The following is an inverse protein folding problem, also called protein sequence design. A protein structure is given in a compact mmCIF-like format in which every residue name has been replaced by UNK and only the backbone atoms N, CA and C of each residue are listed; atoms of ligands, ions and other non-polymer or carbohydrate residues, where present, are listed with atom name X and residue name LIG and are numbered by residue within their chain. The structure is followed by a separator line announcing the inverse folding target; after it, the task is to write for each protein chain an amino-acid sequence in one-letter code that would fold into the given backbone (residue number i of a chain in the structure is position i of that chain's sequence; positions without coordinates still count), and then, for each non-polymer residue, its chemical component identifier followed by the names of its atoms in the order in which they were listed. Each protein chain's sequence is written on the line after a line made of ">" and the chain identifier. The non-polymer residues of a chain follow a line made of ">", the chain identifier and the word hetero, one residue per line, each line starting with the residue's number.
data_IF_285991990494
#
_entry.id   IF_285991990494
#
_cell.length_a   1.000
_cell.length_b   1.000
_cell.length_c   1.000
_cell.angle_alpha   90.00
_cell.angle_beta   90.00
_cell.angle_gamma   90.00
#
_symmetry.space_group_name_H-M   'P 1'
#
loop_
_entity.id
_entity.type
_entity.pdbx_description
1 polymer ?
#
# COMPACT_ATOMS: atom_id res chain seq x y z
N UNK A 1 11.75 52.78 37.80
CA UNK A 1 10.72 53.21 38.28
C UNK A 1 9.83 52.15 39.12
N UNK A 2 9.17 52.53 39.85
CA UNK A 2 8.86 51.49 41.26
C UNK A 2 7.13 51.32 40.69
N UNK A 3 7.43 50.18 40.81
CA UNK A 3 5.47 49.74 40.15
C UNK A 3 4.65 50.27 41.54
N UNK A 4 3.58 50.80 41.06
CA UNK A 4 2.44 51.48 42.04
C UNK A 4 2.13 50.24 42.56
N UNK A 5 1.42 50.68 44.41
CA UNK A 5 1.06 49.41 44.52
C UNK A 5 -1.07 48.49 44.23
N UNK A 6 -1.27 49.34 43.05
CA UNK A 6 -2.35 49.20 42.51
C UNK A 6 -1.71 48.16 41.32
N UNK A 7 -0.78 48.29 40.64
CA UNK A 7 -0.11 47.60 39.85
C UNK A 7 0.42 46.40 40.08
N UNK A 8 0.97 46.17 41.33
CA UNK A 8 1.22 45.00 42.20
C UNK A 8 -0.27 44.00 42.03
N UNK A 9 -0.99 44.89 42.72
CA UNK A 9 -1.98 43.97 43.07
C UNK A 9 -3.00 43.94 41.18
N UNK A 10 -2.96 44.54 40.61
CA UNK A 10 -3.66 43.78 39.16
C UNK A 10 -2.90 42.57 38.42
N UNK A 11 -1.43 42.72 38.99
CA UNK A 11 -0.57 41.63 38.51
C UNK A 11 -0.82 40.54 39.20
N UNK A 12 -1.02 40.13 41.01
CA UNK A 12 -1.12 39.40 41.52
C UNK A 12 -2.91 38.97 41.01
N UNK A 13 -3.72 39.35 41.00
CA UNK A 13 -4.93 38.91 40.63
C UNK A 13 -5.31 38.58 39.11
N UNK A 14 -4.04 38.88 38.17
CA UNK A 14 -3.86 38.09 37.06
C UNK A 14 -3.04 37.02 37.20
N UNK A 15 -2.32 36.81 37.57
CA UNK A 15 -1.48 35.80 38.43
C UNK A 15 -2.43 34.71 38.81
N UNK A 16 -3.10 35.23 39.97
CA UNK A 16 -4.20 33.74 40.40
C UNK A 16 -5.34 33.62 39.66
N UNK A 17 -5.78 34.51 38.77
CA UNK A 17 -6.71 33.92 37.69
C UNK A 17 -6.44 32.79 36.66
N UNK A 18 -5.20 32.98 36.49
CA UNK A 18 -4.25 31.79 35.82
C UNK A 18 -3.84 30.57 36.61
N UNK A 19 -3.78 30.62 37.75
CA UNK A 19 -3.95 29.64 38.10
C UNK A 19 -5.07 28.77 38.32
N UNK A 20 -5.75 29.38 38.55
CA UNK A 20 -7.45 28.42 38.35
C UNK A 20 -7.74 27.93 37.04
N UNK A 21 -6.84 28.05 35.70
CA UNK A 21 -6.96 27.22 34.34
C UNK A 21 -6.75 25.39 34.94
N UNK A 22 -8.17 24.63 34.65
CA UNK A 22 -7.91 23.29 34.67
C UNK A 22 -7.23 22.90 33.61
N UNK A 23 -6.15 22.40 34.07
CA UNK A 23 -5.09 21.47 32.85
C UNK A 23 -5.69 20.20 32.73
N UNK A 24 -6.02 19.92 31.59
CA UNK A 24 -6.94 18.78 31.52
C UNK A 24 -5.51 18.16 30.44
N UNK A 25 -5.67 16.48 31.06
CA UNK A 25 -4.22 15.60 29.98
C UNK A 25 -5.66 15.45 29.03
N UNK A 26 -5.32 15.09 27.64
CA UNK A 26 -5.74 14.34 27.04
C UNK A 26 -4.87 13.40 26.12
N UNK A 27 -5.63 12.46 25.31
CA UNK A 27 -4.79 11.70 25.01
C UNK A 27 -5.32 11.26 23.21
N UNK A 28 -4.38 11.76 22.48
CA UNK A 28 -4.90 11.41 21.14
C UNK A 28 -4.38 9.98 20.62
N UNK A 29 -6.03 9.09 20.31
CA UNK A 29 -6.06 7.35 19.99
C UNK A 29 -6.29 7.81 18.18
N UNK A 30 -5.68 7.19 17.75
CA UNK A 30 -5.78 6.77 16.44
C UNK A 30 -5.92 5.55 15.93
N UNK A 31 -7.21 5.19 16.18
CA UNK A 31 -7.62 3.35 16.09
C UNK A 31 -7.26 3.01 14.89
N UNK A 32 -7.82 3.91 13.78
CA UNK A 32 -7.39 3.37 12.50
C UNK A 32 -6.20 4.21 11.47
N UNK A 33 -5.01 3.14 11.38
CA UNK A 33 -3.96 3.66 10.98
C UNK A 33 -3.68 2.26 9.82
N UNK A 34 -3.79 2.96 8.15
CA UNK A 34 -3.34 2.24 7.08
C UNK A 34 -2.11 2.05 6.76
N UNK A 35 -1.20 1.98 6.44
CA UNK A 35 0.23 2.42 6.21
C UNK A 35 0.46 1.76 4.54
N UNK A 36 0.47 2.66 3.35
CA UNK A 36 0.27 3.02 2.14
C UNK A 36 2.13 2.95 2.23
N UNK A 37 3.06 2.05 2.03
CA UNK A 37 4.41 2.26 1.36
C UNK A 37 4.45 2.16 0.18
N UNK A 38 4.93 3.56 -0.19
CA UNK A 38 6.01 3.99 -1.36
C UNK A 38 7.33 4.03 -1.50
N UNK A 39 8.04 3.27 -2.42
CA UNK A 39 9.29 3.11 -2.81
C UNK A 39 9.63 2.92 -4.25
N UNK A 40 10.58 3.23 -4.79
CA UNK A 40 11.33 3.24 -5.88
C UNK A 40 12.31 1.78 -6.28
N UNK A 41 11.58 1.28 -7.59
CA UNK A 41 12.18 0.32 -7.57
C UNK A 41 14.18 0.35 -8.10
N UNK A 42 14.68 -0.31 -7.65
CA UNK A 42 16.12 0.02 -8.01
C UNK A 42 16.57 -0.36 -9.34
N UNK A 43 17.17 1.14 -10.71
CA UNK A 43 17.23 0.73 -11.85
C UNK A 43 17.43 -1.00 -12.13
N UNK A 44 18.41 -1.71 -11.50
CA UNK A 44 18.50 -3.08 -12.45
C UNK A 44 17.07 -4.03 -11.93
N UNK A 45 16.40 -4.05 -11.12
CA UNK A 45 15.11 -4.74 -10.94
C UNK A 45 14.10 -3.88 -12.10
N UNK A 46 14.01 -2.68 -11.77
CA UNK A 46 13.15 -1.58 -12.83
C UNK A 46 12.94 -2.44 -14.34
N UNK A 47 15.09 -2.77 -14.52
CA UNK A 47 15.06 -3.22 -16.04
C UNK A 47 14.77 -4.40 -16.40
N UNK A 48 14.82 -5.38 -15.16
CA UNK A 48 15.08 -6.83 -15.52
C UNK A 48 13.41 -6.92 -15.53
N UNK A 49 12.55 -6.15 -14.95
CA UNK A 49 11.07 -6.47 -14.69
C UNK A 49 10.35 -5.94 -15.85
N UNK A 50 10.84 -5.00 -16.40
CA UNK A 50 10.35 -4.46 -17.77
C UNK A 50 11.12 -5.27 -19.28
N UNK A 51 11.56 -6.07 -19.09
CA UNK A 51 12.28 -7.07 -19.95
C UNK A 51 11.25 -8.17 -19.51
N UNK A 52 11.26 -8.38 -18.70
CA UNK A 52 10.38 -9.80 -18.27
C UNK A 52 8.95 -9.42 -18.89
N UNK A 53 8.50 -8.47 -18.36
CA UNK A 53 7.01 -8.41 -18.65
C UNK A 53 6.96 -7.83 -20.34
N UNK A 54 7.69 -7.21 -21.06
CA UNK A 54 7.71 -7.56 -22.56
C UNK A 54 7.48 -8.39 -23.34
N UNK A 55 8.36 -9.85 -22.75
CA UNK A 55 8.50 -11.13 -23.20
C UNK A 55 7.35 -11.53 -23.17
N UNK A 56 6.94 -11.30 -21.71
CA UNK A 56 5.09 -11.66 -21.49
C UNK A 56 3.65 -11.50 -22.25
N UNK A 57 3.75 -9.84 -22.00
CA UNK A 57 3.08 -8.76 -23.12
C UNK A 57 2.83 -9.05 -24.40
N UNK A 58 4.59 -9.41 -25.08
CA UNK A 58 3.89 -9.72 -26.60
C UNK A 58 3.86 -10.76 -26.82
N UNK A 59 4.03 -12.05 -26.50
CA UNK A 59 3.14 -13.44 -26.35
C UNK A 59 1.76 -13.49 -25.62
N UNK A 60 1.06 -12.44 -25.80
CA UNK A 60 0.11 -12.36 -24.56
C UNK A 60 -1.49 -13.02 -24.86
N UNK A 61 -1.40 -13.66 -26.24
CA UNK A 61 -2.37 -14.43 -27.14
C UNK A 61 -1.94 -16.31 -26.46
N UNK A 62 -0.68 -16.84 -25.77
CA UNK A 62 -0.30 -17.74 -25.17
C UNK A 62 -0.16 -17.71 -23.98
N UNK A 63 -0.31 -16.79 -23.27
CA UNK A 63 0.03 -16.27 -21.50
C UNK A 63 -1.34 -17.26 -20.61
N UNK A 64 -0.57 -17.16 -19.75
CA UNK A 64 -1.70 -17.51 -18.77
C UNK A 64 -2.49 -16.36 -18.62
N UNK A 65 -3.62 -16.42 -18.75
CA UNK A 65 -4.43 -14.99 -18.29
C UNK A 65 -4.89 -15.45 -16.36
N UNK A 66 -4.73 -14.16 -15.68
CA UNK A 66 -5.00 -14.40 -14.22
C UNK A 66 -6.21 -13.60 -14.37
N UNK A 67 -7.12 -12.80 -14.79
CA UNK A 67 -8.29 -11.43 -15.04
C UNK A 67 -9.20 -12.34 -14.43
N UNK A 68 -9.70 -14.07 -15.04
CA UNK A 68 -10.69 -14.26 -14.36
C UNK A 68 -10.84 -14.47 -12.37
N UNK A 69 -9.75 -14.09 -12.01
CA UNK A 69 -9.38 -13.72 -10.44
C UNK A 69 -9.43 -12.23 -9.73
N UNK A 70 -9.69 -11.77 -10.82
CA UNK A 70 -9.19 -9.94 -10.44
C UNK A 70 -10.62 -9.28 -10.64
N UNK A 71 -10.53 -7.58 -10.43
CA UNK A 71 -11.34 -7.07 -10.25
C UNK A 71 -11.34 -6.14 -11.53
N UNK A 72 -10.77 -6.36 -12.53
CA UNK A 72 -10.54 -4.93 -13.71
C UNK A 72 -11.13 -5.55 -14.57
N UNK A 73 -11.36 -4.24 -15.43
CA UNK A 73 -12.18 -3.84 -16.58
C UNK A 73 -10.83 -3.86 -17.52
N UNK A 74 -9.84 -4.77 -17.28
CA UNK A 74 -8.59 -5.01 -18.23
C UNK A 74 -8.40 -6.55 -18.84
N UNK A 75 -8.12 -6.43 -20.43
CA UNK A 75 -8.13 -7.56 -21.17
C UNK A 75 -6.86 -8.29 -21.16
N UNK A 76 -6.05 -8.04 -20.41
CA UNK A 76 -4.48 -8.81 -20.42
C UNK A 76 -4.00 -8.41 -18.92
N UNK A 77 -4.40 -9.11 -17.75
CA UNK A 77 -4.05 -9.32 -16.53
C UNK A 77 -3.37 -10.42 -17.00
N UNK A 78 -2.21 -10.67 -17.00
CA UNK A 78 -1.33 -12.18 -17.56
C UNK A 78 -0.34 -12.33 -16.40
N UNK A 79 -0.30 -13.64 -15.98
CA UNK A 79 0.50 -14.24 -15.10
C UNK A 79 1.82 -14.28 -15.10
N UNK A 80 2.62 -14.06 -14.07
CA UNK A 80 3.80 -14.76 -14.08
C UNK A 80 4.53 -15.14 -12.83
N UNK A 81 5.14 -16.13 -13.55
CA UNK A 81 5.44 -17.47 -12.59
C UNK A 81 6.52 -17.00 -12.18
N UNK A 82 6.47 -18.27 -10.82
CA UNK A 82 7.47 -17.89 -9.83
C UNK A 82 8.78 -18.15 -10.45
N UNK A 83 9.02 -19.32 -11.38
CA UNK A 83 10.38 -19.84 -11.64
C UNK A 83 10.90 -18.92 -12.90
N UNK A 84 10.52 -17.90 -13.01
CA UNK A 84 11.04 -16.50 -13.80
C UNK A 84 11.76 -15.82 -12.94
N UNK A 85 10.82 -15.46 -11.50
CA UNK A 85 10.90 -14.86 -10.42
C UNK A 85 12.60 -15.35 -10.09
N UNK A 86 12.56 -16.52 -9.36
CA UNK A 86 13.80 -17.78 -9.37
C UNK A 86 15.12 -16.99 -10.38
N UNK A 87 14.78 -17.64 -11.22
CA UNK A 87 15.53 -17.71 -12.84
C UNK A 87 16.90 -16.25 -12.78
N UNK A 88 15.46 -14.88 -12.36
CA UNK A 88 16.08 -13.67 -12.51
C UNK A 88 16.47 -13.10 -11.07
N UNK A 89 16.57 -13.72 -10.44
CA UNK A 89 17.08 -13.42 -8.44
C UNK A 89 15.99 -12.40 -7.86
N UNK A 90 14.56 -12.71 -8.84
CA UNK A 90 14.14 -11.23 -8.46
C UNK A 90 13.18 -11.68 -7.24
N UNK A 91 12.82 -12.75 -6.96
CA UNK A 91 11.96 -13.28 -5.42
C UNK A 91 12.29 -12.53 -4.44
N UNK A 92 13.84 -13.16 -3.97
CA UNK A 92 14.23 -12.54 -3.14
C UNK A 92 13.68 -11.00 -2.43
N UNK A 93 14.40 -10.45 -3.31
CA UNK A 93 14.19 -8.95 -3.30
C UNK A 93 12.66 -8.40 -2.79
N UNK A 94 11.76 -9.11 -3.67
CA UNK A 94 10.31 -8.51 -3.42
C UNK A 94 9.43 -9.38 -2.08
N UNK A 95 10.27 -10.52 -1.36
CA UNK A 95 10.03 -10.99 -0.11
C UNK A 95 10.57 -10.63 1.11
N UNK A 96 12.04 -9.50 0.59
CA UNK A 96 12.39 -8.92 1.64
C UNK A 96 12.07 -7.31 1.80
N UNK A 97 11.52 -7.13 0.55
CA UNK A 97 10.80 -5.32 0.61
C UNK A 97 9.59 -5.78 1.40
N UNK A 98 8.73 -6.97 1.20
CA UNK A 98 7.00 -7.14 1.73
C UNK A 98 7.17 -6.94 3.17
N UNK A 99 8.72 -8.00 3.83
CA UNK A 99 8.79 -8.13 5.02
C UNK A 99 9.18 -6.89 5.91
N UNK A 100 9.89 -6.25 5.38
CA UNK A 100 10.93 -5.13 5.99
C UNK A 100 9.25 -3.98 6.42
N UNK A 101 8.34 -4.04 5.25
CA UNK A 101 6.80 -3.04 5.38
C UNK A 101 6.04 -3.67 6.50
N UNK A 102 6.33 -5.29 6.57
CA UNK A 102 5.11 -5.71 7.99
C UNK A 102 5.52 -5.17 8.74
N UNK A 103 7.61 -5.35 9.32
CA UNK A 103 7.70 -5.04 10.58
C UNK A 103 7.45 -3.12 10.88
N UNK A 104 7.89 -2.78 9.67
CA UNK A 104 7.62 -1.06 9.89
C UNK A 104 6.24 -0.55 9.78
N UNK A 105 5.31 -1.67 9.82
CA UNK A 105 3.89 -1.00 9.34
C UNK A 105 3.44 -1.34 11.18
N UNK A 106 4.01 -2.82 11.64
CA UNK A 106 3.63 -3.48 13.06
C UNK A 106 4.71 -2.32 14.03
N UNK A 107 5.63 -2.15 13.76
CA UNK A 107 6.46 -1.24 15.12
C UNK A 107 5.88 0.12 15.09
N UNK A 108 4.77 0.43 14.31
CA UNK A 108 4.36 1.95 13.48
C UNK A 108 3.04 1.84 14.78
N UNK A 109 1.92 0.63 14.62
CA UNK A 109 0.95 0.96 14.99
C UNK A 109 1.01 -0.06 16.63
N UNK A 110 2.33 -0.92 16.88
CA UNK A 110 2.18 -0.90 18.44
C UNK A 110 4.12 -0.64 18.78
N UNK A 111 3.73 0.80 18.94
CA UNK A 111 4.94 0.79 19.46
C UNK A 111 5.80 0.64 20.91
N UNK A 112 4.64 0.02 21.57
CA UNK A 112 4.94 -0.34 22.92
C UNK A 112 5.78 -1.95 22.57
N UNK A 113 5.16 -3.11 21.73
CA UNK A 113 5.93 -4.00 21.31
C UNK A 113 6.60 -3.65 20.28
N UNK A 114 7.54 -2.62 20.07
CA UNK A 114 8.58 -2.91 18.87
C UNK A 114 9.61 -3.76 19.23
N UNK A 115 10.14 -3.97 20.60
CA UNK A 115 11.29 -4.91 20.76
C UNK A 115 10.89 -6.02 20.55
N UNK A 116 9.77 -7.06 21.13
CA UNK A 116 9.56 -7.97 20.61
C UNK A 116 9.41 -8.31 18.84
N UNK A 117 8.46 -7.42 18.16
CA UNK A 117 8.46 -7.09 16.57
C UNK A 117 9.63 -7.30 15.95
N UNK A 118 10.52 -6.39 16.81
CA UNK A 118 12.08 -6.44 16.08
C UNK A 118 12.78 -7.94 16.47
N UNK A 119 12.62 -8.52 17.43
CA UNK A 119 13.07 -9.51 18.09
C UNK A 119 12.78 -11.03 17.38
N UNK A 120 11.53 -11.15 16.99
CA UNK A 120 10.90 -12.21 16.10
C UNK A 120 11.51 -12.33 14.93
N UNK A 121 11.45 -13.57 14.55
CA UNK A 121 11.49 -14.27 13.10
C UNK A 121 10.16 -14.29 11.91
N UNK A 122 10.29 -13.08 10.98
CA UNK A 122 9.35 -12.76 9.99
C UNK A 122 9.22 -13.52 8.34
N UNK A 123 8.06 -14.66 8.27
CA UNK A 123 8.42 -15.08 7.10
C UNK A 123 7.32 -14.25 5.93
N UNK A 124 7.82 -14.66 4.66
CA UNK A 124 6.73 -13.69 3.57
C UNK A 124 6.96 -14.62 2.93
N UNK A 125 5.70 -15.13 2.29
CA UNK A 125 5.67 -15.73 1.09
C UNK A 125 4.84 -15.57 -0.18
N UNK A 126 5.28 -15.23 -1.26
CA UNK A 126 4.33 -14.82 -2.69
C UNK A 126 3.11 -15.89 -2.69
N UNK A 127 2.37 -15.56 -3.14
CA UNK A 127 1.23 -16.40 -3.56
C UNK A 127 0.90 -16.04 -5.17
N UNK A 128 1.04 -14.93 -5.75
CA UNK A 128 0.50 -14.86 -6.96
C UNK A 128 1.33 -13.56 -7.06
N UNK A 129 2.01 -13.89 -8.71
CA UNK A 129 2.27 -12.19 -9.09
C UNK A 129 1.75 -11.87 -11.20
N UNK A 130 1.16 -10.71 -10.97
CA UNK A 130 0.77 -10.77 -12.63
C UNK A 130 0.87 -9.36 -12.97
N UNK A 131 1.10 -9.51 -14.11
CA UNK A 131 0.65 -7.80 -15.05
C UNK A 131 -0.10 -7.48 -15.41
N UNK A 132 -0.47 -6.02 -15.59
CA UNK A 132 -1.54 -5.39 -16.01
C UNK A 132 -1.32 -4.47 -16.77
N UNK A 133 -1.17 -5.24 -18.24
CA UNK A 133 -1.11 -3.97 -19.50
C UNK A 133 -2.69 -3.28 -19.40
N UNK A 134 -2.86 -2.20 -18.82
CA UNK A 134 -3.86 -1.65 -19.15
C UNK A 134 -3.65 -0.70 -20.35
N UNK A 135 -5.09 -0.63 -21.26
CA UNK A 135 -5.45 0.26 -22.09
C UNK A 135 -6.51 1.41 -22.34
N UNK A 136 -6.36 2.16 -23.34
CA UNK A 136 -7.04 3.26 -23.29
C UNK A 136 -8.80 3.03 -22.74
N UNK A 137 -9.50 3.69 -21.71
CA UNK A 137 -10.64 3.61 -21.34
C UNK A 137 -11.04 2.20 -20.27
N UNK A 138 -10.01 1.41 -19.81
CA UNK A 138 -9.97 0.31 -19.48
C UNK A 138 -9.38 0.76 -17.41
N UNK A 139 -10.26 -0.11 -16.48
CA UNK A 139 -10.13 0.37 -15.37
C UNK A 139 -9.99 -0.50 -13.98
N UNK A 140 -9.79 -0.40 -13.47
CA UNK A 140 -9.74 -1.35 -11.81
C UNK A 140 -10.80 -0.69 -11.08
N UNK A 141 -11.97 -0.86 -11.07
CA UNK A 141 -13.39 -0.76 -10.12
C UNK A 141 -12.45 -0.59 -8.54
N UNK A 142 -13.26 0.06 -7.44
CA UNK A 142 -12.33 0.07 -6.21
C UNK A 142 -12.88 -1.42 -5.64
N UNK A 143 -11.96 -2.42 -5.03
CA UNK A 143 -11.92 -3.68 -4.70
C UNK A 143 -11.03 -3.95 -3.27
N UNK A 144 -10.76 -4.50 -3.04
CA UNK A 144 -9.40 -5.26 -2.03
C UNK A 144 -9.07 -6.64 -2.41
N UNK A 145 -7.84 -7.29 -1.78
CA UNK A 145 -7.51 -8.41 -2.28
C UNK A 145 -8.08 -9.40 -0.98
N UNK A 146 -8.06 -10.35 -1.57
CA UNK A 146 -8.43 -11.47 -0.32
C UNK A 146 -7.41 -13.29 -0.47
N UNK A 147 -7.55 -13.63 0.33
CA UNK A 147 -6.72 -14.90 1.11
C UNK A 147 -5.02 -14.38 1.11
N UNK A 148 -5.14 -13.29 0.82
CA UNK A 148 -3.48 -12.77 1.48
C UNK A 148 -3.60 -11.45 2.36
N UNK A 149 -2.49 -11.51 2.85
CA UNK A 149 -2.31 -10.01 3.94
C UNK A 149 -1.82 -8.99 3.49
N UNK A 150 -0.81 -8.48 1.97
CA UNK A 150 -0.55 -7.80 1.38
C UNK A 150 -0.56 -7.88 0.18
N UNK A 151 -1.02 -6.62 -0.75
CA UNK A 151 -1.07 -6.71 -1.92
C UNK A 151 -0.14 -5.63 -2.35
N UNK A 152 0.37 -5.40 -3.59
CA UNK A 152 1.23 -4.56 -3.87
C UNK A 152 1.09 -3.98 -5.36
N UNK A 153 1.62 -2.79 -5.63
CA UNK A 153 1.57 -2.36 -7.29
C UNK A 153 2.86 -1.54 -7.29
N UNK A 154 3.47 -1.56 -8.52
CA UNK A 154 4.72 -1.32 -9.65
C UNK A 154 4.33 -0.64 -10.59
N UNK A 155 5.22 0.04 -11.28
CA UNK A 155 4.86 0.90 -12.39
C UNK A 155 6.08 0.47 -13.43
N UNK A 156 5.78 -0.11 -14.79
CA UNK A 156 6.91 -0.51 -15.17
C UNK A 156 6.32 0.56 -16.68
N UNK A 157 5.12 1.13 -17.04
CA UNK A 157 5.42 2.12 -18.54
C UNK A 157 4.43 3.06 -17.95
N UNK A 158 4.38 3.82 -18.40
CA UNK A 158 3.19 4.91 -18.24
C UNK A 158 3.25 6.03 -19.16
N UNK A 159 2.12 5.49 -20.51
CA UNK A 159 2.07 6.39 -21.57
C UNK A 159 1.71 7.90 -21.11
N UNK A 160 1.67 9.16 -22.17
CA UNK A 160 1.17 10.09 -22.53
C UNK A 160 -0.20 9.97 -22.25
N UNK A 161 -0.87 10.45 -21.43
CA UNK A 161 -2.10 10.93 -21.49
C UNK A 161 -2.58 12.10 -21.92
N UNK A 162 -3.89 11.84 -22.50
CA UNK A 162 -5.01 13.15 -23.30
C UNK A 162 -5.37 13.65 -22.15
N UNK A 163 -5.08 14.67 -21.98
CA UNK A 163 -6.10 15.82 -20.95
C UNK A 163 -7.65 15.28 -21.17
N UNK A 164 -8.29 15.19 -20.40
CA UNK A 164 -9.66 14.84 -20.28
C UNK A 164 -10.80 15.96 -20.19
N UNK A 165 -9.86 17.20 -19.25
CA UNK A 165 -10.67 18.12 -18.57
C UNK A 165 -10.40 19.48 -18.87
N UNK A 166 -11.11 20.28 -19.10
CA UNK A 166 -10.70 21.83 -19.40
C UNK A 166 -11.22 22.77 -18.38
N UNK A 167 -11.43 22.26 -16.84
CA UNK A 167 -11.57 22.79 -15.80
C UNK A 167 -10.33 22.88 -15.39
N UNK A 168 -9.77 23.74 -14.18
CA UNK A 168 -8.95 23.43 -13.05
C UNK A 168 -8.76 22.64 -12.09
N UNK A 169 -9.28 21.22 -12.15
CA UNK A 169 -9.06 20.68 -11.47
C UNK A 169 -7.93 19.44 -11.88
N UNK A 170 -7.27 19.12 -10.72
CA UNK A 170 -6.50 17.33 -11.15
C UNK A 170 -7.19 16.93 -12.08
N UNK A 171 -6.09 16.58 -13.21
CA UNK A 171 -6.86 14.94 -14.06
C UNK A 171 -6.36 13.97 -13.25
N UNK A 172 -7.82 13.33 -13.13
CA UNK A 172 -7.09 11.88 -12.52
C UNK A 172 -7.16 10.32 -13.51
N UNK A 173 -6.75 10.69 -14.47
CA UNK A 173 -6.60 9.74 -15.53
C UNK A 173 -5.16 9.12 -15.42
N UNK A 174 -5.43 7.96 -15.08
CA UNK A 174 -4.70 6.43 -14.64
C UNK A 174 -3.99 6.33 -13.44
N UNK A 175 -4.50 7.44 -12.63
CA UNK A 175 -4.25 7.44 -11.24
C UNK A 175 -4.68 6.24 -10.32
N UNK A 176 -3.88 6.08 -9.12
CA UNK A 176 -4.40 4.77 -7.79
C UNK A 176 -4.99 6.00 -6.96
N UNK A 177 -5.89 5.15 -6.60
CA UNK A 177 -6.38 5.94 -5.45
C UNK A 177 -6.60 4.75 -4.34
N UNK A 178 -6.37 5.30 -3.16
CA UNK A 178 -6.94 4.51 -1.59
C UNK A 178 -7.63 5.30 -1.37
N UNK A 179 -8.61 4.58 -0.43
CA UNK A 179 -9.81 4.95 0.25
C UNK A 179 -9.42 5.07 1.96
N UNK A 180 -9.65 6.11 2.81
CA UNK A 180 -9.41 6.41 3.92
C UNK A 180 -10.46 5.97 4.90
N UNK A 181 -10.95 6.05 5.97
CA UNK A 181 -11.99 5.84 7.10
C UNK A 181 -12.30 7.58 6.90
N UNK A 182 -11.75 8.35 6.70
CA UNK A 182 -11.80 9.84 6.91
C UNK A 182 -13.41 10.49 5.98
N UNK A 183 -14.14 11.14 6.71
CA UNK A 183 -15.22 11.96 6.56
C UNK A 183 -14.77 12.81 5.47
N UNK A 184 -15.48 13.48 4.68
CA UNK A 184 -15.51 14.61 3.41
C UNK A 184 -14.73 16.14 4.35
N UNK A 185 -14.53 16.25 5.20
CA UNK A 185 -14.03 17.14 6.00
C UNK A 185 -12.68 17.34 6.45
N UNK A 186 -11.49 17.70 5.76
CA UNK A 186 -10.25 17.65 5.77
C UNK A 186 -9.92 17.76 6.53
N UNK A 187 -10.54 18.54 8.13
CA UNK A 187 -9.69 18.83 9.36
C UNK A 187 -9.99 17.55 9.90
N UNK A 188 -11.15 16.65 9.75
CA UNK A 188 -10.79 15.25 10.56
C UNK A 188 -10.05 14.02 9.63
N UNK A 189 -9.40 14.34 8.33
CA UNK A 189 -8.42 13.44 7.98
C UNK A 189 -8.61 13.42 6.44
N UNK A 190 -8.32 12.58 5.50
CA UNK A 190 -8.29 12.25 3.60
C UNK A 190 -9.03 11.14 3.64
N UNK A 191 -10.17 11.32 3.37
CA UNK A 191 -11.19 10.45 2.58
C UNK A 191 -10.30 9.22 1.67
N UNK A 192 -9.71 10.14 0.88
CA UNK A 192 -8.80 9.31 -0.33
C UNK A 192 -7.47 9.62 -0.81
N UNK A 193 -6.80 8.76 -0.88
CA UNK A 193 -5.64 9.44 -1.34
C UNK A 193 -5.16 9.21 -3.22
N UNK A 194 -5.35 10.17 -3.59
CA UNK A 194 -5.05 9.86 -5.31
C UNK A 194 -3.54 10.32 -5.71
N UNK A 195 -3.24 8.85 -6.54
CA UNK A 195 -1.47 9.08 -6.77
C UNK A 195 -1.19 9.35 -8.48
N UNK A 196 -0.92 10.19 -9.23
CA UNK A 196 0.02 9.85 -10.50
C UNK A 196 0.73 9.11 -10.26
N UNK A 197 0.92 8.09 -10.76
CA UNK A 197 2.10 7.35 -10.63
C UNK A 197 3.05 7.66 -11.49
N UNK A 198 4.48 7.33 -11.48
CA UNK A 198 5.76 7.60 -12.16
C UNK A 198 6.21 6.15 -12.63
N UNK A 199 6.52 6.14 -13.35
CA UNK A 199 7.96 5.02 -13.36
C UNK A 199 9.26 4.33 -12.47
N UNK A 200 9.16 3.74 -12.04
CA UNK A 200 9.62 2.66 -11.09
C UNK A 200 9.13 3.10 -9.45
N UNK A 201 7.79 3.44 -9.56
CA UNK A 201 6.93 3.94 -8.73
C UNK A 201 6.60 2.43 -8.28
N UNK A 202 6.72 2.02 -6.71
CA UNK A 202 6.26 0.87 -5.86
C UNK A 202 5.72 1.27 -4.71
N UNK A 203 4.33 0.48 -4.93
CA UNK A 203 3.62 0.52 -3.03
C UNK A 203 3.70 -0.87 -3.09
N UNK A 204 3.09 -1.17 -1.38
CA UNK A 204 2.76 -2.21 -0.73
C UNK A 204 1.89 -1.58 0.01
N UNK A 205 0.59 -2.24 0.45
CA UNK A 205 -0.40 -1.92 1.26
C UNK A 205 -1.21 -3.52 1.45
N UNK A 206 -1.68 -3.59 2.69
CA UNK A 206 -2.49 -4.38 3.13
C UNK A 206 -3.63 -4.75 2.10
N UNK A 207 -3.71 -6.12 1.76
CA UNK A 207 -5.25 -6.38 1.48
C UNK A 207 -6.36 -5.55 1.48
N UNK A 208 -6.50 -5.74 2.53
CA UNK A 208 -8.02 -5.06 3.15
C UNK A 208 -8.31 -3.48 2.84
N UNK A 209 -7.03 -3.20 2.43
CA UNK A 209 -7.15 -1.46 1.74
C UNK A 209 -7.80 -0.89 0.12
N UNK A 210 -9.07 -0.22 0.44
CA UNK A 210 -9.78 -0.42 -0.68
C UNK A 210 -8.94 0.62 -1.45
N UNK A 211 -8.78 0.45 -2.93
CA UNK A 211 -8.52 1.03 -3.85
C UNK A 211 -9.08 0.04 -5.26
N UNK A 212 -8.66 1.61 -6.02
CA UNK A 212 -8.97 1.45 -7.68
C UNK A 212 -8.09 2.38 -8.33
N UNK A 213 -8.16 2.17 -9.95
CA UNK A 213 -7.40 2.65 -10.98
C UNK A 213 -8.53 3.25 -11.89
N UNK A 214 -8.17 4.69 -11.75
CA UNK A 214 -8.76 5.14 -13.07
C UNK A 214 -8.93 4.92 -14.47
N UNK A 215 -9.85 4.81 -15.27
CA UNK A 215 -9.04 4.71 -16.89
C UNK A 215 -8.64 6.18 -17.38
N UNK A 216 -7.98 5.70 -18.37
CA UNK A 216 -7.11 7.33 -19.01
C UNK A 216 -7.31 7.10 -20.81
N UNK A 217 -7.03 7.55 -21.39
CA UNK A 217 -6.68 8.06 -22.88
C UNK A 217 -5.82 8.52 -23.22
N UNK A 218 -5.47 7.98 -24.38
CA UNK A 218 -3.86 8.44 -24.94
C UNK A 218 -4.36 9.02 -26.46
N UNK A 219 -2.96 10.12 -26.99
CA UNK A 219 -3.42 10.57 -28.11
C UNK A 219 -4.00 9.83 -29.21
N UNK A 220 -3.32 8.63 -29.40
CA UNK A 220 -3.30 8.00 -30.81
C UNK A 220 -4.16 6.61 -30.13
N UNK A 221 -4.82 6.02 -28.67
CA UNK A 221 -5.46 5.42 -28.15
C UNK A 221 -4.92 4.08 -28.27
N UNK A 222 -3.71 3.85 -28.11
CA UNK A 222 -2.64 2.72 -28.53
C UNK A 222 -1.65 2.62 -27.17
N UNK A 223 -2.04 3.90 -26.27
CA UNK A 223 -0.76 3.79 -25.13
C UNK A 223 -0.74 2.69 -24.22
N UNK A 224 -0.03 2.15 -23.45
CA UNK A 224 -0.09 1.41 -22.29
C UNK A 224 0.30 1.60 -21.20
N UNK A 225 -0.52 1.42 -20.01
CA UNK A 225 0.18 1.64 -18.91
C UNK A 225 0.37 -0.06 -18.20
N UNK A 226 1.59 0.39 -17.83
CA UNK A 226 2.04 -1.35 -17.49
C UNK A 226 2.30 -1.14 -15.62
N UNK A 227 1.65 -1.83 -15.23
CA UNK A 227 1.81 -2.56 -13.58
C UNK A 227 2.13 -3.58 -13.70
N UNK A 228 2.20 -3.97 -12.51
CA UNK A 228 2.93 -5.44 -11.61
C UNK A 228 2.36 -5.56 -10.40
N UNK A 229 1.84 -6.48 -10.09
CA UNK A 229 0.97 -6.60 -8.57
C UNK A 229 1.47 -8.05 -8.02
N UNK A 230 1.56 -7.68 -7.22
CA UNK A 230 1.75 -9.49 -6.33
C UNK A 230 0.81 -9.51 -5.29
N UNK A 231 0.52 -10.59 -4.53
CA UNK A 231 0.24 -10.94 -2.93
C UNK A 231 0.88 -11.57 -2.37
N UNK A 232 1.29 -11.42 -0.87
CA UNK A 232 1.78 -12.16 0.01
C UNK A 232 0.90 -12.46 1.28
N UNK A 233 1.40 -13.23 1.92
CA UNK A 233 1.29 -13.85 3.07
C UNK A 233 2.07 -13.94 4.36
N UNK A 234 2.14 -13.75 5.12
CA UNK A 234 3.41 -13.49 5.95
C UNK A 234 3.30 -13.98 7.90
N UNK A 235 3.76 -15.03 8.38
CA UNK A 235 3.51 -14.90 9.45
C UNK A 235 5.09 -15.02 10.57
N UNK A 236 4.76 -14.72 11.80
CA UNK A 236 6.05 -15.21 12.58
C UNK A 236 6.24 -16.45 12.88
N UNK A 237 7.70 -16.81 13.21
CA UNK A 237 8.15 -18.12 13.46
C UNK A 237 7.46 -18.52 14.87
N UNK A 238 7.00 -17.76 15.75
CA UNK A 238 6.13 -17.51 16.87
C UNK A 238 4.37 -18.81 16.75
N UNK A 239 3.61 -18.18 15.62
CA UNK A 239 2.59 -18.25 15.00
C UNK A 239 2.70 -19.55 13.91
N UNK A 240 3.87 -19.74 13.45
CA UNK A 240 3.97 -21.10 12.39
C UNK A 240 4.30 -22.58 13.77
N UNK A 241 4.71 -22.52 14.62
CA UNK A 241 5.31 -23.11 15.98
C UNK A 241 4.00 -23.57 16.29
N UNK A 242 3.40 -22.39 16.73
CA UNK A 242 1.69 -22.32 17.18
C UNK A 242 0.80 -23.52 15.97
N UNK A 243 0.99 -23.16 15.01
CA UNK A 243 -0.04 -23.96 13.88
C UNK A 243 0.27 -25.38 14.08
N UNK A 244 1.74 -25.63 13.97
CA UNK A 244 2.17 -26.75 13.50
C UNK A 244 1.76 -27.76 14.89
N UNK A 245 1.40 -27.59 16.03
CA UNK A 245 1.27 -27.73 17.59
C UNK A 245 -0.27 -28.14 17.60
N UNK A 246 -0.78 -27.21 17.09
CA UNK A 246 -2.51 -27.19 17.37
C UNK A 246 -2.93 -28.69 15.79
N UNK A 247 -2.03 -28.67 14.64
CA UNK A 247 -2.29 -29.66 14.03
C UNK A 247 -2.13 -30.79 14.17
N UNK A 248 -0.68 -30.96 15.08
CA UNK A 248 -0.12 -32.52 15.98
C UNK A 248 -1.57 -32.79 16.57
N UNK A 249 -1.77 -32.01 17.90
CA UNK A 249 -2.69 -32.35 18.74
C UNK A 249 -3.87 -32.65 18.02
N UNK A 250 -4.82 -32.17 16.44
CA UNK A 250 -5.50 -32.63 16.44
C UNK A 250 -5.89 -34.22 15.31
N UNK A 251 -4.73 -33.97 15.03
CA UNK A 251 -4.11 -35.74 14.62
C UNK A 251 -4.52 -36.55 15.48
N UNK A 252 -3.76 -36.62 16.64
CA UNK A 252 -3.98 -37.73 18.01
C UNK A 252 -5.38 -37.94 18.12
N UNK A 253 -6.46 -36.66 18.52
CA UNK A 253 -7.53 -36.53 18.89
C UNK A 253 -8.50 -37.46 17.72
N UNK A 254 -7.63 -37.83 16.84
CA UNK A 254 -9.05 -38.67 15.80
C UNK A 254 -8.36 -40.12 15.62
N UNK A 255 -7.41 -40.35 16.83
CA UNK A 255 -6.71 -41.82 16.30
C UNK A 255 -6.99 -42.16 18.08
#
# INVERSE_FOLDING_TARGET
>A
MSQTRQERRRAERAAKKNEDKFSMHFEMLQPWSTFVMKTQLPPPILEKMIRITDKIVDNAENEKSHGEHLAGQIEHELWVEHEILEKEELMGFFLDVSRNYVIQAMCQNEPLNRPAILAEEWYTQMLSMWIISQKDNEYNPCHVHTQCDLSTVMYLKIPEYLPTRKSNRKDDDGAITFSGPAGKDPRWGTPTMTIQPAVGDFYIFPASQQHWVYPFRTPDGKGERRSVSFNVVFSSKTEQEEYKRQQEEQQNDKL
#
